data_IF_252320708239
#
_entry.id   IF_252320708239
#
_cell.length_a   1.000
_cell.length_b   1.000
_cell.length_c   1.000
_cell.angle_alpha   90.00
_cell.angle_beta   90.00
_cell.angle_gamma   90.00
#
_symmetry.space_group_name_H-M   'P 1'
#
loop_
_entity.id
_entity.type
_entity.pdbx_description
1 polymer ?
#
# COMPACT_ATOMS: atom_id res chain seq x y z
N UNK A 1 22.05 -8.05 17.99
CA UNK A 1 21.08 -6.79 17.87
C UNK A 1 19.75 -6.57 19.30
N UNK A 2 20.09 -6.46 19.90
CA UNK A 2 19.24 -5.94 21.33
C UNK A 2 18.17 -5.33 20.86
N UNK A 3 16.50 -5.81 21.14
CA UNK A 3 15.24 -5.30 20.89
C UNK A 3 14.90 -3.93 21.76
N UNK A 4 15.46 -3.21 21.22
CA UNK A 4 14.90 -1.59 22.20
C UNK A 4 13.52 -1.71 22.57
N UNK A 5 12.42 -2.24 23.98
CA UNK A 5 10.96 -2.15 23.67
C UNK A 5 10.89 -1.17 23.61
N UNK A 6 10.99 -0.40 23.91
CA UNK A 6 10.96 1.05 23.96
C UNK A 6 10.54 2.24 22.32
N UNK A 7 11.38 1.65 21.15
CA UNK A 7 11.11 1.70 20.68
C UNK A 7 10.16 1.25 19.44
N UNK A 8 9.40 0.43 19.97
CA UNK A 8 8.02 -0.39 19.76
C UNK A 8 7.29 0.57 19.70
N UNK A 9 6.52 1.19 20.98
CA UNK A 9 5.98 2.44 21.22
C UNK A 9 5.90 3.47 21.14
N UNK A 10 6.93 3.87 20.27
CA UNK A 10 7.34 5.57 19.99
C UNK A 10 6.62 5.66 18.95
N UNK A 11 6.23 5.16 17.99
CA UNK A 11 5.42 5.57 17.23
C UNK A 11 4.17 5.67 17.33
N UNK A 12 3.45 4.40 17.67
CA UNK A 12 1.60 4.94 18.53
C UNK A 12 1.65 5.89 19.78
N UNK A 13 3.06 5.85 20.94
CA UNK A 13 2.84 7.16 21.69
C UNK A 13 3.24 8.52 20.80
N UNK A 14 3.83 8.46 20.35
CA UNK A 14 4.01 10.04 18.82
C UNK A 14 2.23 10.51 18.97
N UNK A 15 2.27 9.21 18.43
CA UNK A 15 0.84 9.37 17.05
C UNK A 15 -0.62 10.24 18.19
N UNK A 16 -0.34 9.32 19.38
CA UNK A 16 -1.38 9.25 20.34
C UNK A 16 -1.39 10.95 20.90
N UNK A 17 0.07 11.07 21.18
CA UNK A 17 0.44 12.46 21.77
C UNK A 17 0.31 13.62 20.98
N UNK A 18 0.34 13.33 19.90
CA UNK A 18 0.29 14.63 18.72
C UNK A 18 -1.26 14.91 18.26
N UNK A 19 -2.25 13.38 18.24
CA UNK A 19 -3.56 13.41 18.63
C UNK A 19 -3.85 14.61 19.39
N UNK A 20 -3.43 13.91 20.91
CA UNK A 20 -4.10 15.02 21.90
C UNK A 20 -3.83 16.15 22.20
N UNK A 21 -2.85 16.78 21.48
CA UNK A 21 -2.39 17.98 21.30
C UNK A 21 -3.39 18.53 20.32
N UNK A 22 -3.33 17.70 19.03
CA UNK A 22 -4.43 18.39 18.05
C UNK A 22 -5.55 18.81 18.41
N UNK A 23 -6.16 17.84 19.30
CA UNK A 23 -7.56 17.52 20.12
C UNK A 23 -7.44 19.03 21.21
N UNK A 24 -6.87 19.68 22.10
CA UNK A 24 -6.46 20.31 22.70
C UNK A 24 -6.68 21.91 22.03
N UNK A 25 -5.48 21.62 20.49
CA UNK A 25 -5.79 23.20 20.68
C UNK A 25 -7.06 23.18 19.30
N UNK A 26 -7.64 22.51 19.18
CA UNK A 26 -9.31 22.34 18.62
C UNK A 26 -9.96 23.01 19.15
N UNK A 27 -10.15 22.07 20.93
CA UNK A 27 -11.11 22.47 21.62
C UNK A 27 -10.93 23.98 22.54
N UNK A 28 -9.81 24.23 22.59
CA UNK A 28 -9.57 25.28 22.58
C UNK A 28 -9.56 27.05 21.57
N UNK A 29 -10.04 26.57 20.93
CA UNK A 29 -10.62 27.32 19.94
C UNK A 29 -9.33 27.73 18.76
N UNK A 30 -8.11 27.34 19.19
CA UNK A 30 -7.17 28.02 18.52
C UNK A 30 -7.15 27.99 16.72
N UNK A 31 -7.76 27.16 16.44
CA UNK A 31 -8.08 26.69 14.99
C UNK A 31 -9.50 27.49 14.36
N UNK A 32 -10.27 28.42 15.53
CA UNK A 32 -11.49 29.27 15.03
C UNK A 32 -11.04 30.72 14.89
N UNK A 33 -10.85 31.15 13.27
CA UNK A 33 -10.58 32.29 13.29
C UNK A 33 -11.99 33.22 12.69
N UNK A 34 -12.12 34.28 13.57
CA UNK A 34 -12.94 35.09 13.23
C UNK A 34 -13.63 35.38 11.57
N UNK A 35 -15.00 35.19 11.30
CA UNK A 35 -14.95 35.53 10.01
C UNK A 35 -14.96 34.92 9.04
N UNK A 36 -14.44 33.57 9.38
CA UNK A 36 -13.66 32.51 8.46
C UNK A 36 -14.13 31.19 8.56
N UNK A 37 -15.46 30.51 7.39
CA UNK A 37 -15.81 29.32 7.22
C UNK A 37 -15.22 28.60 6.67
N UNK A 38 -15.09 27.42 6.90
CA UNK A 38 -14.30 26.41 6.59
C UNK A 38 -15.19 25.20 4.98
N UNK A 39 -16.37 25.48 5.03
CA UNK A 39 -17.35 25.43 4.25
C UNK A 39 -17.36 26.08 2.63
N UNK A 40 -16.69 27.56 2.78
CA UNK A 40 -16.81 28.27 1.87
C UNK A 40 -15.26 27.98 0.68
N UNK A 41 -15.48 27.89 -0.30
CA UNK A 41 -13.85 27.66 -1.01
C UNK A 41 -13.22 28.51 -1.25
N UNK A 42 -11.47 28.62 -1.00
CA UNK A 42 -10.62 29.55 -0.79
C UNK A 42 -10.81 30.20 -2.34
N UNK A 43 -11.96 30.56 -2.80
CA UNK A 43 -11.87 31.50 -3.82
C UNK A 43 -11.66 33.20 -3.55
N UNK A 44 -11.29 33.52 -4.66
CA UNK A 44 -10.73 35.31 -4.65
C UNK A 44 -11.49 36.24 -3.74
N UNK A 45 -13.28 35.70 -3.65
CA UNK A 45 -14.07 36.29 -2.90
C UNK A 45 -14.00 36.34 -1.38
N UNK A 46 -12.72 35.40 -1.29
CA UNK A 46 -12.70 35.57 0.30
C UNK A 46 -11.05 36.38 1.08
N UNK A 47 -11.33 37.10 1.95
CA UNK A 47 -10.55 37.84 2.49
C UNK A 47 -9.08 37.61 2.58
N UNK A 48 -8.17 37.61 2.10
CA UNK A 48 -6.42 37.24 2.23
C UNK A 48 -6.28 36.50 3.26
N UNK A 49 -6.95 37.31 4.73
CA UNK A 49 -6.67 36.47 6.50
C UNK A 49 -7.35 35.51 5.73
N UNK A 50 -8.60 35.19 5.54
CA UNK A 50 -8.94 33.53 5.89
C UNK A 50 -8.47 33.14 5.08
N UNK A 51 -8.03 33.25 3.58
CA UNK A 51 -7.13 32.49 2.50
C UNK A 51 -6.45 31.75 3.13
N UNK A 52 -5.27 32.73 4.10
CA UNK A 52 -4.16 32.33 4.83
C UNK A 52 -4.18 31.23 5.95
N UNK A 53 -5.88 31.34 6.48
CA UNK A 53 -5.81 30.36 7.65
C UNK A 53 -6.73 29.17 7.44
N UNK A 54 -7.91 29.19 6.25
CA UNK A 54 -8.68 27.87 5.66
C UNK A 54 -7.68 26.65 5.60
N UNK A 55 -6.75 26.37 5.27
CA UNK A 55 -5.83 25.30 4.81
C UNK A 55 -5.53 24.96 6.31
N UNK A 56 -5.32 25.64 7.08
CA UNK A 56 -4.92 25.05 8.49
C UNK A 56 -6.56 24.61 9.71
N UNK A 57 -6.91 25.16 8.69
CA UNK A 57 -8.41 24.63 9.59
C UNK A 57 -9.09 23.42 8.83
N UNK A 58 -9.13 23.08 7.89
CA UNK A 58 -9.30 21.93 7.02
C UNK A 58 -8.58 20.97 7.66
N UNK A 59 -7.31 21.13 7.58
CA UNK A 59 -6.71 19.55 7.63
C UNK A 59 -5.53 19.81 8.62
N UNK A 60 -5.98 20.63 10.21
CA UNK A 60 -4.91 19.96 11.63
C UNK A 60 -5.72 20.08 12.27
N UNK A 61 -7.60 20.68 12.41
CA UNK A 61 -8.39 20.39 13.12
C UNK A 61 -9.03 19.08 13.36
N UNK A 62 -9.13 18.60 14.66
CA UNK A 62 -9.44 17.32 15.17
C UNK A 62 -11.55 17.48 15.35
N UNK A 63 -11.87 17.26 14.45
CA UNK A 63 -13.49 17.12 13.83
C UNK A 63 -14.08 15.94 15.25
N UNK A 64 -13.83 16.29 16.26
CA UNK A 64 -14.29 14.78 16.35
C UNK A 64 -15.86 15.09 17.17
N UNK A 65 -16.81 16.23 17.44
CA UNK A 65 -17.72 16.66 17.82
C UNK A 65 -19.12 15.59 16.68
N UNK A 66 -18.71 16.37 15.48
CA UNK A 66 -19.99 15.86 14.61
C UNK A 66 -19.66 14.13 14.54
N UNK A 67 -18.31 13.88 13.84
CA UNK A 67 -18.48 12.14 12.98
C UNK A 67 -18.65 11.39 14.65
N UNK A 68 -18.12 11.81 15.74
CA UNK A 68 -17.96 11.00 16.80
C UNK A 68 -19.58 10.92 17.60
N UNK A 69 -20.66 11.84 17.78
CA UNK A 69 -21.73 12.15 17.40
C UNK A 69 -22.61 11.75 16.86
N UNK A 70 -22.97 11.63 15.39
CA UNK A 70 -23.43 11.14 14.76
C UNK A 70 -23.18 9.71 14.62
N UNK A 71 -22.17 9.16 14.68
CA UNK A 71 -21.63 7.79 14.06
C UNK A 71 -22.51 6.83 15.25
N UNK A 72 -22.92 5.66 14.65
CA UNK A 72 -24.08 4.66 15.61
C UNK A 72 -22.87 3.59 16.46
N UNK A 73 -23.45 3.28 17.59
CA UNK A 73 -22.55 2.43 18.27
C UNK A 73 -22.53 1.18 17.46
N UNK A 74 -23.37 0.35 17.22
CA UNK A 74 -23.12 -0.95 16.43
C UNK A 74 -23.25 -0.20 15.26
N UNK A 75 -22.71 -0.75 14.05
CA UNK A 75 -22.85 -0.90 12.75
C UNK A 75 -22.49 -2.16 11.80
N UNK A 76 -23.64 -2.67 11.14
CA UNK A 76 -23.45 -4.31 10.03
C UNK A 76 -22.50 -3.73 8.78
N UNK A 77 -21.40 -3.86 8.34
CA UNK A 77 -21.16 -3.59 6.84
C UNK A 77 -21.72 -4.50 6.42
N UNK A 78 -22.89 -4.26 5.70
CA UNK A 78 -23.28 -5.33 4.56
C UNK A 78 -22.45 -4.89 3.41
N UNK A 79 -22.13 -6.49 2.74
CA UNK A 79 -21.63 -6.57 0.98
C UNK A 79 -22.61 -5.56 0.24
N UNK A 80 -22.06 -5.18 -0.72
CA UNK A 80 -22.96 -3.99 -1.71
C UNK A 80 -23.39 -2.91 -0.87
N UNK A 81 -23.26 -2.77 0.00
CA UNK A 81 -23.99 -1.36 0.67
C UNK A 81 -23.91 -0.09 -0.18
N UNK A 82 -22.50 -0.20 -1.05
CA UNK A 82 -22.04 1.08 -1.88
C UNK A 82 -22.62 1.16 -3.22
N UNK A 83 -23.51 0.09 -3.83
CA UNK A 83 -23.68 -0.16 -4.68
C UNK A 83 -23.35 -1.73 -5.59
N UNK A 84 -23.96 -1.46 -7.09
CA UNK A 84 -23.65 -2.93 -7.02
C UNK A 84 -21.91 -2.68 -8.26
N UNK A 85 -21.15 -3.61 -8.26
CA UNK A 85 -19.95 -3.27 -9.13
C UNK A 85 -20.38 -3.22 -10.72
N UNK A 86 -20.10 -2.17 -11.21
CA UNK A 86 -19.39 -1.45 -12.25
C UNK A 86 -18.69 -2.01 -13.12
N UNK A 87 -18.74 -2.26 -14.22
CA UNK A 87 -18.04 -3.28 -15.37
C UNK A 87 -16.70 -2.23 -15.87
N UNK A 88 -15.59 -1.76 -16.22
CA UNK A 88 -14.83 -0.79 -17.11
C UNK A 88 -13.54 -1.30 -17.64
N UNK A 89 -13.88 -2.01 -18.97
CA UNK A 89 -12.98 -3.05 -19.59
C UNK A 89 -11.92 -2.07 -19.21
N UNK A 90 -11.41 -0.67 -19.14
CA UNK A 90 -10.28 -0.04 -19.71
C UNK A 90 -9.44 0.01 -17.92
N UNK A 91 -10.25 0.17 -16.74
CA UNK A 91 -9.79 -0.13 -15.83
C UNK A 91 -9.41 -1.20 -15.21
N UNK A 92 -10.08 -2.22 -15.92
CA UNK A 92 -10.10 -3.40 -15.72
C UNK A 92 -8.42 -3.73 -15.99
N UNK A 93 -8.36 -3.65 -17.36
CA UNK A 93 -6.31 -3.98 -18.08
C UNK A 93 -5.95 -2.80 -17.12
N UNK A 94 -6.00 -1.84 -16.21
CA UNK A 94 -4.98 -1.18 -15.53
C UNK A 94 -4.89 -1.68 -14.26
N UNK A 95 -5.93 -1.96 -13.70
CA UNK A 95 -6.18 -2.87 -12.16
C UNK A 95 -5.77 -4.05 -12.60
N UNK A 96 -5.43 -4.68 -13.40
CA UNK A 96 -4.93 -6.10 -13.91
C UNK A 96 -3.31 -6.14 -13.77
N UNK A 97 -2.75 -5.23 -14.96
CA UNK A 97 -1.03 -4.78 -14.40
C UNK A 97 -1.02 -4.21 -12.85
N UNK A 98 -1.59 -2.99 -12.45
CA UNK A 98 -1.36 -3.27 -10.87
C UNK A 98 -1.01 -4.45 -9.95
N UNK A 99 -2.00 -4.91 -10.49
CA UNK A 99 -2.12 -6.46 -9.22
C UNK A 99 -1.03 -7.39 -9.31
N UNK A 100 -0.74 -7.00 -10.81
CA UNK A 100 1.04 -8.28 -11.12
C UNK A 100 2.17 -7.52 -10.12
N UNK A 101 2.34 -6.13 -10.36
CA UNK A 101 3.09 -5.17 -9.66
C UNK A 101 3.12 -5.63 -7.90
N UNK A 102 1.84 -5.52 -7.61
CA UNK A 102 1.29 -6.03 -6.34
C UNK A 102 1.76 -7.36 -5.98
N UNK A 103 1.64 -8.65 -6.66
CA UNK A 103 2.18 -9.90 -6.19
C UNK A 103 3.77 -10.21 -6.46
N UNK A 104 4.01 -8.86 -7.08
CA UNK A 104 5.62 -9.25 -6.48
C UNK A 104 6.31 -8.60 -5.46
N UNK A 105 5.55 -7.58 -5.03
CA UNK A 105 5.77 -6.74 -3.63
C UNK A 105 5.16 -8.16 -2.38
N UNK A 106 4.31 -8.58 -2.86
CA UNK A 106 3.67 -10.14 -1.87
C UNK A 106 4.80 -10.66 -1.59
N UNK A 107 5.60 -10.85 -3.21
CA UNK A 107 6.38 -12.52 -2.68
C UNK A 107 7.75 -12.16 -2.19
N UNK A 108 8.26 -10.83 -2.20
CA UNK A 108 8.94 -10.32 -2.00
C UNK A 108 9.12 -9.94 -0.34
N UNK A 109 7.45 -9.46 0.25
CA UNK A 109 7.25 -9.83 1.91
C UNK A 109 7.25 -11.40 2.43
N UNK A 110 6.65 -12.43 1.29
CA UNK A 110 6.69 -13.23 1.69
C UNK A 110 7.96 -13.93 2.51
N UNK A 111 9.40 -14.12 1.25
CA UNK A 111 10.44 -14.28 1.61
C UNK A 111 11.47 -13.39 2.80
N UNK A 112 10.67 -12.56 2.90
CA UNK A 112 11.33 -11.54 3.53
C UNK A 112 10.82 -12.00 5.23
N UNK A 113 9.42 -12.34 5.33
CA UNK A 113 8.99 -12.97 6.44
C UNK A 113 9.39 -13.99 7.04
N UNK A 114 9.52 -14.83 6.26
CA UNK A 114 10.37 -16.39 6.20
C UNK A 114 11.84 -16.17 7.23
N UNK A 115 12.45 -15.02 6.70
CA UNK A 115 13.97 -14.97 6.95
C UNK A 115 13.72 -14.62 8.70
N UNK A 116 12.39 -13.51 8.94
CA UNK A 116 12.67 -12.92 10.01
C UNK A 116 11.91 -14.23 11.23
N UNK A 117 11.42 -15.20 10.78
CA UNK A 117 10.77 -16.39 11.55
C UNK A 117 11.66 -17.22 11.65
N UNK A 118 12.94 -17.13 11.10
CA UNK A 118 14.10 -18.45 10.82
C UNK A 118 13.86 -19.74 10.27
N UNK A 119 12.46 -19.61 9.10
CA UNK A 119 11.63 -20.62 8.66
C UNK A 119 12.64 -20.81 7.17
N UNK A 120 12.38 -21.73 6.80
CA UNK A 120 13.32 -22.21 5.58
C UNK A 120 12.04 -21.32 4.25
N UNK A 121 12.45 -21.05 3.46
CA UNK A 121 12.20 -20.20 2.10
C UNK A 121 10.62 -20.73 1.94
N UNK A 122 9.61 -20.08 1.53
CA UNK A 122 8.30 -20.34 0.79
C UNK A 122 8.72 -20.98 -0.50
N UNK A 123 8.16 -22.38 -0.74
CA UNK A 123 8.18 -23.08 -1.93
C UNK A 123 7.30 -22.12 -2.90
N UNK A 124 7.31 -22.46 -4.51
CA UNK A 124 6.04 -21.82 -5.57
C UNK A 124 4.83 -22.78 -5.00
N UNK A 125 4.58 -23.58 -4.48
CA UNK A 125 3.16 -23.95 -3.86
C UNK A 125 2.69 -22.83 -2.97
N UNK A 126 3.15 -22.63 -1.59
CA UNK A 126 2.97 -21.78 -0.77
C UNK A 126 2.65 -20.48 -1.63
N UNK A 127 3.46 -19.82 -1.97
CA UNK A 127 3.17 -18.58 -2.73
C UNK A 127 2.60 -18.57 -3.62
N UNK A 128 1.77 -19.45 -4.18
CA UNK A 128 1.02 -19.59 -4.84
C UNK A 128 -0.62 -19.26 -4.61
N UNK A 129 -0.52 -20.13 -3.48
CA UNK A 129 -1.57 -20.30 -2.22
C UNK A 129 -1.51 -18.82 -1.79
N UNK A 130 -0.76 -18.55 -1.30
CA UNK A 130 -1.01 -17.31 -0.71
C UNK A 130 -1.18 -15.93 -1.40
N UNK A 131 -1.01 -16.29 -2.67
CA UNK A 131 -1.94 -14.83 -3.67
C UNK A 131 -3.33 -15.00 -4.06
N UNK A 132 -3.22 -16.20 -4.26
CA UNK A 132 -4.37 -17.05 -4.34
C UNK A 132 -5.52 -16.34 -3.35
N UNK A 133 -5.51 -16.54 -1.95
CA UNK A 133 -5.70 -16.30 -1.25
C UNK A 133 -6.03 -14.45 -0.85
N UNK A 134 -4.92 -13.61 -1.46
CA UNK A 134 -5.10 -12.17 -1.34
C UNK A 134 -5.90 -12.03 -2.92
N UNK A 135 -6.11 -12.67 -3.96
CA UNK A 135 -6.81 -12.38 -4.83
C UNK A 135 -8.46 -12.82 -4.55
N UNK A 136 -8.71 -13.71 -3.22
CA UNK A 136 -10.26 -13.87 -3.17
C UNK A 136 -10.95 -12.51 -1.93
N UNK A 137 -9.58 -12.45 -0.89
CA UNK A 137 -9.72 -11.14 -0.29
C UNK A 137 -9.91 -9.89 -0.52
N UNK A 138 -9.21 -9.59 -1.66
CA UNK A 138 -9.45 -7.92 -2.81
C UNK A 138 -10.95 -8.33 -3.38
N UNK A 139 -11.47 -9.37 -3.71
CA UNK A 139 -12.82 -9.62 -4.51
C UNK A 139 -13.71 -9.77 -2.99
N UNK A 140 -13.50 -10.45 -2.10
CA UNK A 140 -14.64 -9.83 -1.15
C UNK A 140 -13.88 -8.00 -0.05
N UNK A 141 -13.20 -7.54 -0.18
CA UNK A 141 -13.18 -6.50 -0.33
C UNK A 141 -13.86 -5.28 -1.33
N UNK A 142 -13.88 -5.92 -2.16
CA UNK A 142 -14.42 -4.79 -3.26
C UNK A 142 -16.09 -5.26 -3.29
N UNK A 143 -16.46 -6.17 -3.08
CA UNK A 143 -18.25 -6.07 -2.43
C UNK A 143 -18.36 -5.52 -1.08
N UNK A 144 -17.57 -5.75 0.11
CA UNK A 144 -17.73 -4.70 1.24
C UNK A 144 -17.89 -3.10 1.03
N UNK A 145 -17.32 -3.23 -0.71
CA UNK A 145 -16.81 -1.17 -0.64
C UNK A 145 -15.30 -0.63 -0.16
N UNK A 146 -14.83 -1.38 0.49
CA UNK A 146 -13.38 -1.15 0.85
C UNK A 146 -12.52 -0.03 -0.54
N UNK A 147 -12.65 -0.10 -1.67
CA UNK A 147 -12.77 0.27 -2.79
C UNK A 147 -11.22 -0.07 -3.61
N UNK A 148 -10.40 -0.52 -2.48
CA UNK A 148 -9.06 -0.91 -2.64
C UNK A 148 -8.49 -2.40 -2.66
N UNK A 149 -7.90 -3.25 -3.21
CA UNK A 149 -7.40 -4.53 -2.75
C UNK A 149 -6.99 -4.49 -1.61
N UNK A 150 -6.69 -5.93 -1.61
CA UNK A 150 -6.25 -6.83 -0.42
C UNK A 150 -4.90 -6.98 -1.09
N UNK A 151 -3.76 -6.80 0.14
CA UNK A 151 -2.36 -7.29 -0.45
C UNK A 151 -1.57 -7.55 1.04
N UNK A 152 -0.64 -8.45 0.96
CA UNK A 152 0.26 -8.26 2.16
C UNK A 152 1.39 -6.97 2.59
N UNK A 153 0.60 -6.53 3.42
CA UNK A 153 1.30 -5.54 4.63
C UNK A 153 2.76 -5.81 5.05
N UNK A 154 3.53 -5.20 4.21
CA UNK A 154 5.43 -4.79 4.33
C UNK A 154 5.47 -4.41 5.90
N UNK A 155 4.58 -3.67 6.26
CA UNK A 155 4.54 -3.30 7.74
C UNK A 155 4.49 -4.23 8.72
N UNK A 156 3.79 -4.99 8.39
CA UNK A 156 3.89 -6.52 9.44
C UNK A 156 4.83 -7.07 9.79
N UNK A 157 5.65 -7.34 8.49
CA UNK A 157 6.72 -8.12 8.13
C UNK A 157 7.87 -6.93 8.82
N UNK A 158 7.75 -5.74 8.91
CA UNK A 158 8.21 -4.96 9.54
C UNK A 158 8.51 -4.79 11.38
N UNK A 159 7.21 -5.45 11.77
CA UNK A 159 6.98 -5.47 12.97
C UNK A 159 7.61 -6.77 13.48
N UNK A 160 7.39 -8.20 12.82
CA UNK A 160 8.10 -9.30 12.76
C UNK A 160 9.45 -9.25 13.09
N UNK A 161 9.69 -8.46 12.13
CA UNK A 161 11.52 -8.59 12.78
C UNK A 161 11.81 -7.72 13.52
N UNK A 162 10.74 -6.65 13.98
CA UNK A 162 11.34 -5.69 15.38
C UNK A 162 11.04 -6.71 16.52
N UNK A 163 9.86 -6.74 16.79
CA UNK A 163 9.12 -7.45 18.01
C UNK A 163 9.48 -8.79 18.37
N UNK A 164 10.18 -9.62 17.32
CA UNK A 164 10.66 -10.97 17.29
C UNK A 164 9.24 -11.89 17.59
N UNK A 165 8.35 -11.82 17.22
CA UNK A 165 7.52 -12.13 17.67
C UNK A 165 6.47 -12.95 16.23
N UNK A 166 6.96 -14.46 15.72
CA UNK A 166 6.52 -15.26 14.87
C UNK A 166 5.28 -15.81 14.80
N UNK A 167 4.33 -15.48 15.89
CA UNK A 167 3.34 -16.67 16.49
C UNK A 167 2.19 -16.48 15.34
N UNK A 168 1.63 -17.36 14.52
CA UNK A 168 -0.03 -17.44 13.92
C UNK A 168 -0.85 -17.04 14.77
N UNK A 169 -0.77 -17.01 16.30
CA UNK A 169 -1.96 -16.95 17.06
C UNK A 169 -1.70 -15.32 17.34
N UNK A 170 -0.99 -14.67 17.28
CA UNK A 170 -0.89 -13.60 17.54
C UNK A 170 -1.91 -12.92 16.48
N UNK A 171 -1.78 -13.33 15.27
CA UNK A 171 -1.97 -13.09 14.23
C UNK A 171 -3.26 -13.18 14.10
N UNK A 172 -3.96 -14.45 14.20
CA UNK A 172 -5.31 -14.73 14.42
C UNK A 172 -6.32 -13.89 15.34
N UNK A 173 -5.70 -13.92 16.50
CA UNK A 173 -6.27 -12.91 17.77
C UNK A 173 -6.26 -11.54 17.42
N UNK A 174 -5.12 -10.78 16.34
CA UNK A 174 -5.74 -9.35 15.55
C UNK A 174 -6.76 -9.22 15.31
N UNK A 175 -6.72 -10.48 13.82
CA UNK A 175 -7.70 -10.61 13.31
C UNK A 175 -9.35 -10.44 13.75
N UNK A 176 -9.25 -10.94 14.61
CA UNK A 176 -10.69 -11.47 15.50
C UNK A 176 -10.67 -10.42 15.95
N UNK A 177 -10.32 -9.25 17.11
CA UNK A 177 -10.20 -7.97 17.26
C UNK A 177 -10.50 -7.23 16.23
N UNK A 178 -9.90 -7.31 15.24
CA UNK A 178 -10.42 -6.14 13.96
C UNK A 178 -11.52 -6.55 13.40
N UNK A 179 -12.21 -8.04 13.20
CA UNK A 179 -13.53 -7.88 12.88
C UNK A 179 -14.13 -6.85 13.88
N UNK A 180 -13.98 -7.53 15.00
CA UNK A 180 -15.17 -6.73 16.35
C UNK A 180 -15.09 -5.86 16.48
N UNK A 181 -14.20 -4.91 16.06
CA UNK A 181 -13.83 -3.31 15.87
C UNK A 181 -14.53 -2.81 14.94
N UNK A 182 -14.80 -3.71 13.80
CA UNK A 182 -15.53 -3.32 12.81
C UNK A 182 -17.09 -2.78 12.75
N UNK A 183 -17.49 -3.81 13.61
CA UNK A 183 -18.96 -3.83 14.54
C UNK A 183 -19.15 -2.24 15.09
N UNK A 184 -18.02 -1.69 15.35
CA UNK A 184 -18.55 -0.88 16.80
C UNK A 184 -18.31 1.00 15.75
N UNK A 185 -19.15 1.31 15.21
CA UNK A 185 -19.44 2.13 14.41
C UNK A 185 -18.97 3.49 14.80
N UNK A 186 -18.21 3.70 16.26
CA UNK A 186 -17.74 4.46 17.18
C UNK A 186 -16.18 4.61 16.74
N UNK A 187 -15.99 3.25 16.26
CA UNK A 187 -14.36 3.22 16.16
C UNK A 187 -13.76 4.13 14.86
N UNK A 188 -14.91 4.12 14.10
CA UNK A 188 -15.23 4.53 13.24
C UNK A 188 -14.94 5.91 12.58
N UNK A 189 -15.61 6.43 13.57
CA UNK A 189 -16.02 7.78 14.16
C UNK A 189 -14.91 8.44 14.51
N UNK A 190 -14.49 8.16 15.45
CA UNK A 190 -12.98 7.83 15.87
C UNK A 190 -11.68 8.37 15.03
N UNK A 191 -11.60 6.84 13.82
CA UNK A 191 -10.64 6.89 12.67
C UNK A 191 -11.54 8.28 11.35
N UNK A 192 -12.08 8.61 12.06
CA UNK A 192 -12.81 9.75 10.70
C UNK A 192 -12.43 10.91 11.61
N UNK A 193 -12.12 10.96 12.59
CA UNK A 193 -11.96 12.19 12.96
C UNK A 193 -10.08 13.07 13.15
N UNK A 194 -9.53 11.63 12.80
CA UNK A 194 -7.73 11.74 12.83
C UNK A 194 -7.76 12.94 11.55
N UNK A 195 -7.05 13.86 11.63
CA UNK A 195 -6.34 14.94 11.37
C UNK A 195 -5.95 14.28 9.60
N UNK A 196 -5.85 14.86 9.06
CA UNK A 196 -5.05 14.59 7.39
C UNK A 196 -3.42 14.57 7.44
N UNK A 197 -3.30 15.48 8.29
CA UNK A 197 -1.76 15.99 8.57
C UNK A 197 -1.22 14.87 8.95
N UNK A 198 -1.68 14.05 10.29
CA UNK A 198 -0.94 13.05 10.73
C UNK A 198 -0.94 11.51 9.84
N UNK A 199 -2.13 11.59 9.06
CA UNK A 199 -2.06 10.11 8.43
C UNK A 199 -1.05 10.91 7.16
N UNK A 200 -0.83 11.68 6.51
CA UNK A 200 0.50 12.21 5.70
C UNK A 200 1.67 11.84 6.24
N UNK A 201 1.81 12.02 7.76
CA UNK A 201 3.19 12.40 8.12
C UNK A 201 3.52 10.50 8.44
N UNK A 202 2.07 9.76 8.85
CA UNK A 202 2.29 8.06 9.01
C UNK A 202 3.01 7.85 7.76
N UNK A 203 2.51 7.83 6.78
CA UNK A 203 2.47 7.34 4.95
C UNK A 203 3.89 7.71 4.42
N UNK A 204 4.27 9.20 5.14
CA UNK A 204 5.49 9.66 4.70
C UNK A 204 6.62 8.28 5.43
N UNK A 205 6.10 8.02 7.01
CA UNK A 205 7.07 6.46 7.23
C UNK A 205 7.22 5.68 6.74
N UNK A 206 5.95 5.22 6.18
CA UNK A 206 5.72 4.08 5.70
C UNK A 206 6.21 3.47 4.54
N UNK A 207 6.30 4.57 4.08
CA UNK A 207 6.82 4.79 2.43
C UNK A 207 8.65 4.89 2.42
N UNK A 208 8.56 5.27 3.31
CA UNK A 208 10.22 5.13 3.98
C UNK A 208 10.97 4.07 3.99
N UNK A 209 10.12 3.19 5.11
CA UNK A 209 10.01 2.30 5.84
C UNK A 209 10.07 1.19 4.37
N UNK A 210 9.27 0.56 3.31
CA UNK A 210 8.99 0.50 2.38
C UNK A 210 10.17 -0.05 1.49
N UNK A 211 10.79 1.67 0.98
CA UNK A 211 11.52 1.95 0.33
C UNK A 211 13.40 1.09 1.27
N UNK A 212 13.53 1.44 2.41
CA UNK A 212 14.43 0.64 2.47
C UNK A 212 14.24 -0.56 2.61
N UNK A 213 13.46 -1.16 2.96
CA UNK A 213 13.29 -2.60 2.60
C UNK A 213 13.36 -2.95 1.23
N UNK A 214 12.91 -2.32 0.37
CA UNK A 214 13.19 -3.06 -0.74
C UNK A 214 14.59 -2.36 -1.23
N UNK A 215 14.92 -1.31 -0.77
CA UNK A 215 16.46 -1.46 -1.10
C UNK A 215 17.41 -2.72 -0.79
N UNK A 216 17.26 -2.94 0.78
CA UNK A 216 17.70 -4.25 1.65
C UNK A 216 17.67 -5.60 0.83
N UNK A 217 16.59 -5.83 0.51
CA UNK A 217 16.37 -6.81 -0.62
C UNK A 217 17.27 -7.03 -1.64
N UNK A 218 18.47 -5.96 -2.03
CA UNK A 218 19.25 -6.02 -3.08
C UNK A 218 20.83 -6.66 -2.55
N UNK A 219 20.61 -7.14 -0.98
CA UNK A 219 21.52 -7.91 -0.74
C UNK A 219 21.88 -8.94 -1.12
N UNK A 220 20.62 -9.51 -1.39
CA UNK A 220 20.45 -11.32 -2.02
C UNK A 220 20.95 -11.06 -3.89
N UNK A 221 21.09 -10.10 -4.02
CA UNK A 221 22.20 -9.37 -5.75
C UNK A 221 23.53 -9.77 -4.87
N UNK A 222 24.00 -9.81 -6.19
CA UNK A 222 25.97 -9.19 -6.05
C UNK A 222 25.50 -7.87 -6.92
N UNK A 223 25.30 -6.64 -5.05
CA UNK A 223 25.64 -5.21 -5.43
C UNK A 223 26.66 -4.86 -6.08
N UNK A 224 28.04 -5.54 -5.94
CA UNK A 224 28.93 -4.67 -6.57
C UNK A 224 29.25 -5.01 -7.95
N UNK A 225 28.39 -5.76 -8.56
CA UNK A 225 28.41 -5.82 -9.79
C UNK A 225 27.88 -4.78 -10.96
N UNK A 226 28.75 -3.82 -11.40
CA UNK A 226 28.59 -2.80 -12.51
C UNK A 226 27.07 -2.46 -13.37
N UNK A 227 26.66 -3.96 -13.73
CA UNK A 227 25.73 -4.57 -14.05
C UNK A 227 24.52 -4.18 -13.15
N UNK A 228 24.07 -4.76 -11.72
CA UNK A 228 23.20 -4.45 -11.02
C UNK A 228 22.73 -3.26 -10.80
N UNK A 229 24.34 -2.42 -10.09
CA UNK A 229 24.31 -0.89 -9.82
C UNK A 229 23.12 0.07 -11.29
N UNK A 230 23.95 -0.31 -12.15
CA UNK A 230 23.08 0.70 -13.16
C UNK A 230 21.65 -0.20 -13.71
N UNK A 231 21.44 -1.01 -13.54
CA UNK A 231 20.10 -1.56 -13.81
C UNK A 231 18.94 -0.80 -12.68
N UNK A 232 19.69 -0.99 -11.44
CA UNK A 232 18.52 -0.12 -9.76
C UNK A 232 18.37 1.19 -10.32
N UNK A 233 20.05 1.46 -10.64
CA UNK A 233 19.74 3.36 -11.36
C UNK A 233 19.22 3.58 -11.81
N UNK A 234 18.90 2.88 -13.19
CA UNK A 234 18.71 3.78 -14.26
C UNK A 234 16.85 3.35 -13.91
N UNK A 235 16.57 2.08 -13.41
CA UNK A 235 15.37 1.90 -12.94
C UNK A 235 14.41 2.91 -11.81
N UNK A 236 15.31 3.18 -10.87
CA UNK A 236 14.72 4.41 -9.81
C UNK A 236 15.08 5.93 -11.04
N UNK A 237 15.42 5.94 -11.33
CA UNK A 237 15.62 7.16 -12.33
C UNK A 237 14.63 7.37 -13.01
N UNK A 238 14.82 6.03 -14.34
CA UNK A 238 12.95 6.34 -15.33
C UNK A 238 11.50 6.32 -14.28
N UNK A 239 11.84 5.54 -12.90
CA UNK A 239 10.16 5.45 -12.48
C UNK A 239 10.02 6.88 -11.49
N UNK A 240 11.28 7.71 -11.73
CA UNK A 240 10.75 9.11 -11.41
C UNK A 240 10.62 10.17 -12.71
N UNK A 241 11.23 10.05 -13.79
CA UNK A 241 11.19 10.68 -14.60
C UNK A 241 10.22 10.55 -15.58
N UNK A 242 10.01 9.22 -15.87
CA UNK A 242 8.97 9.05 -16.96
C UNK A 242 7.00 9.42 -16.93
N UNK A 243 6.96 9.08 -15.40
CA UNK A 243 5.80 9.53 -14.90
C UNK A 243 5.44 10.67 -14.83
N UNK A 244 6.71 11.81 -14.52
CA UNK A 244 6.58 12.91 -14.15
C UNK A 244 6.16 13.88 -15.14
N UNK A 245 6.51 13.05 -16.37
CA UNK A 245 6.64 13.99 -18.04
C UNK A 245 5.00 13.65 -18.70
N UNK A 246 4.55 12.51 -18.22
CA UNK A 246 3.13 12.07 -18.07
C UNK A 246 2.31 13.03 -17.48
N UNK A 247 2.65 13.32 -16.23
CA UNK A 247 1.75 13.51 -15.33
C UNK A 247 1.56 15.44 -15.71
N UNK A 248 2.63 16.45 -15.84
CA UNK A 248 2.81 17.28 -16.34
C UNK A 248 2.57 17.54 -17.95
N UNK A 249 1.91 16.54 -18.66
CA UNK A 249 1.74 17.05 -20.46
C UNK A 249 0.47 17.49 -20.52
N UNK A 250 0.51 18.78 -20.95
CA UNK A 250 -0.16 19.56 -21.07
C UNK A 250 -1.12 20.78 -20.48
N UNK A 251 0.09 20.08 -19.37
CA UNK A 251 -0.32 21.37 -18.18
C UNK A 251 0.69 22.66 -18.38
N UNK A 252 -0.16 23.64 -17.84
CA UNK A 252 0.06 25.31 -18.26
C UNK A 252 0.93 25.63 -17.04
N UNK A 253 2.38 25.81 -16.85
CA UNK A 253 2.55 26.40 -15.31
C UNK A 253 1.90 27.21 -14.32
N UNK A 254 1.38 27.71 -15.05
CA UNK A 254 0.18 29.10 -14.26
C UNK A 254 -0.81 28.30 -14.52
N UNK A 255 -1.46 27.40 -14.68
CA UNK A 255 -2.92 27.25 -14.20
C UNK A 255 -2.95 26.28 -13.14
N UNK A 256 -4.03 26.83 -12.44
CA UNK A 256 -4.75 26.07 -11.44
C UNK A 256 -4.66 24.60 -11.34
N UNK A 257 -4.56 23.69 -11.29
CA UNK A 257 -4.80 22.40 -11.45
C UNK A 257 -6.74 21.78 -11.04
N UNK A 258 -6.82 21.32 -12.34
CA UNK A 258 -8.48 21.04 -12.14
C UNK A 258 -8.95 20.37 -11.28
N UNK A 259 -7.40 19.45 -10.61
CA UNK A 259 -7.91 18.43 -9.48
C UNK A 259 -6.63 18.39 -8.47
N UNK A 260 -6.79 17.90 -7.44
CA UNK A 260 -5.85 17.82 -6.57
C UNK A 260 -4.59 16.87 -6.92
N UNK A 261 -3.39 17.00 -6.59
CA UNK A 261 -1.81 16.53 -6.90
C UNK A 261 -2.19 14.88 -7.07
N UNK A 262 -2.73 14.41 -6.06
CA UNK A 262 -2.60 13.33 -5.89
C UNK A 262 -3.88 12.64 -6.67
N UNK A 263 -4.62 13.05 -7.09
CA UNK A 263 -5.67 12.31 -8.29
C UNK A 263 -5.21 12.43 -9.89
N UNK A 264 -3.37 13.63 -9.89
CA UNK A 264 -2.91 13.59 -11.04
C UNK A 264 -2.64 12.40 -12.13
N UNK A 265 -1.86 11.62 -12.03
CA UNK A 265 -1.90 10.21 -12.20
C UNK A 265 -2.91 9.71 -12.92
N UNK A 266 -4.50 9.64 -12.49
CA UNK A 266 -5.37 9.42 -13.20
C UNK A 266 -5.89 10.66 -14.20
N UNK A 267 -5.66 11.63 -14.53
CA UNK A 267 -5.72 12.57 -15.62
C UNK A 267 -5.43 12.76 -16.75
N UNK A 268 -4.30 11.96 -16.28
CA UNK A 268 -3.40 11.39 -17.83
C UNK A 268 -4.12 10.34 -18.82
N UNK A 269 -4.46 10.00 -18.06
CA UNK A 269 -5.93 8.99 -18.81
C UNK A 269 -6.38 9.51 -19.96
N UNK A 270 -6.85 10.75 -20.15
CA UNK A 270 -7.75 11.02 -21.08
C UNK A 270 -6.84 11.93 -22.22
N UNK A 271 -5.91 12.80 -21.39
CA UNK A 271 -5.07 13.84 -22.46
C UNK A 271 -3.42 13.89 -22.64
N UNK A 272 -3.08 12.26 -22.35
CA UNK A 272 -1.46 11.96 -22.03
C UNK A 272 -1.12 11.94 -23.60
N UNK A 273 0.54 12.40 -23.81
CA UNK A 273 1.13 12.36 -25.15
C UNK A 273 0.34 11.06 -26.26
N UNK A 274 0.59 9.73 -25.39
CA UNK A 274 -0.09 9.19 -26.61
C UNK A 274 -1.40 8.88 -27.20
N UNK A 275 -1.29 9.00 -28.51
CA UNK A 275 -2.42 9.17 -29.32
C UNK A 275 -1.98 8.13 -30.48
N UNK A 276 -2.46 6.90 -30.24
CA UNK A 276 -2.79 5.78 -31.48
C UNK A 276 -3.95 5.95 -31.67
N UNK A 277 -4.82 5.66 -32.65
CA UNK A 277 -6.63 6.09 -32.93
C UNK A 277 -7.28 5.19 -32.43
N UNK A 278 -7.02 4.51 -31.67
CA UNK A 278 -8.05 3.77 -30.72
C UNK A 278 -7.89 4.64 -28.79
N UNK A 279 -9.26 5.23 -29.05
CA UNK A 279 -9.30 5.54 -27.45
C UNK A 279 -9.23 4.74 -26.23
N UNK A 280 -9.18 3.92 -26.53
CA UNK A 280 -9.45 3.10 -25.24
C UNK A 280 -7.79 2.46 -24.86
N UNK A 281 -6.57 2.47 -25.79
CA UNK A 281 -5.48 2.15 -25.85
C UNK A 281 -5.02 3.61 -25.01
N UNK A 282 -5.32 4.51 -25.71
CA UNK A 282 -4.47 5.62 -24.93
C UNK A 282 -5.01 5.74 -23.71
N UNK A 283 -6.18 5.50 -23.53
CA UNK A 283 -6.33 5.58 -21.81
C UNK A 283 -5.55 5.11 -20.89
N UNK A 284 -5.60 3.48 -21.29
CA UNK A 284 -4.87 2.33 -20.58
C UNK A 284 -3.48 2.95 -20.55
N UNK A 285 -2.54 2.93 -21.62
CA UNK A 285 -1.37 3.27 -22.14
C UNK A 285 -0.61 4.63 -21.33
N UNK A 286 -1.27 5.24 -21.32
CA UNK A 286 -1.44 6.70 -20.69
C UNK A 286 -1.55 6.67 -19.22
N UNK A 287 -2.33 5.52 -18.48
CA UNK A 287 -2.65 5.24 -17.12
C UNK A 287 -0.84 4.78 -16.56
N UNK A 288 -0.52 3.79 -17.21
CA UNK A 288 0.04 2.82 -17.23
C UNK A 288 1.45 3.38 -17.05
N UNK A 289 2.04 4.32 -18.00
CA UNK A 289 3.37 5.30 -17.80
C UNK A 289 3.05 6.43 -16.94
N UNK A 290 2.00 7.04 -15.89
CA UNK A 290 2.11 7.53 -15.39
C UNK A 290 2.25 7.46 -14.16
N UNK A 291 2.35 5.60 -13.90
CA UNK A 291 3.07 4.87 -12.95
C UNK A 291 4.12 5.00 -12.34
N UNK A 292 4.64 5.42 -11.19
CA UNK A 292 6.14 5.13 -11.26
C UNK A 292 6.14 3.86 -10.84
N UNK A 293 5.80 2.58 -10.34
CA UNK A 293 5.78 1.17 -9.52
C UNK A 293 5.94 0.56 -11.02
N UNK A 294 4.96 0.91 -12.17
CA UNK A 294 5.08 0.16 -13.39
C UNK A 294 6.01 0.79 -14.55
N UNK A 295 6.85 1.80 -14.30
CA UNK A 295 7.78 2.42 -14.96
C UNK A 295 8.88 1.82 -14.32
N UNK A 296 9.12 1.47 -13.19
CA UNK A 296 10.13 0.73 -12.32
C UNK A 296 10.40 -0.66 -12.47
N UNK A 297 9.34 -1.44 -12.98
CA UNK A 297 9.02 -2.80 -13.08
C UNK A 297 9.36 -2.83 -14.76
N UNK A 298 9.01 -2.22 -15.67
CA UNK A 298 9.55 -2.45 -17.00
C UNK A 298 10.95 -2.15 -17.55
N UNK A 299 11.01 -1.14 -16.62
CA UNK A 299 12.56 -1.15 -16.84
C UNK A 299 13.66 -2.32 -16.28
N UNK A 300 13.06 -2.50 -14.99
CA UNK A 300 14.08 -3.64 -14.50
C UNK A 300 13.61 -5.06 -14.62
N UNK A 301 12.88 -4.90 -15.50
CA UNK A 301 12.92 -6.13 -16.32
C UNK A 301 13.41 -6.14 -17.61
N UNK A 302 13.21 -5.58 -18.27
CA UNK A 302 14.04 -4.81 -19.72
C UNK A 302 15.17 -5.37 -19.23
N UNK A 303 15.79 -4.24 -18.74
CA UNK A 303 17.65 -4.26 -18.24
C UNK A 303 17.56 -5.29 -18.06
N UNK A 304 16.95 -6.39 -16.91
CA UNK A 304 18.09 -7.72 -16.44
C UNK A 304 17.57 -8.73 -17.49
N UNK A 305 16.80 -8.99 -18.55
CA UNK A 305 16.65 -9.71 -19.56
C UNK A 305 18.12 -9.36 -20.69
N UNK A 306 17.65 -8.15 -20.98
CA UNK A 306 18.68 -7.74 -22.01
C UNK A 306 20.36 -7.50 -21.85
N UNK A 307 20.83 -6.92 -20.69
CA UNK A 307 22.12 -7.20 -20.29
C UNK A 307 22.48 -8.47 -19.66
N UNK A 308 23.42 -9.14 -20.43
CA UNK A 308 24.34 -10.64 -19.91
C UNK A 308 24.62 -10.37 -18.43
N UNK A 309 24.56 -11.12 -18.06
CA UNK A 309 24.61 -11.24 -16.25
C UNK A 309 25.14 -12.92 -16.21
N UNK A 310 25.62 -13.50 -15.14
CA UNK A 310 25.85 -14.22 -14.36
C UNK A 310 24.21 -14.98 -13.51
N UNK A 311 23.85 -16.01 -13.22
CA UNK A 311 22.93 -16.34 -12.50
C UNK A 311 22.88 -15.83 -10.90
N UNK A 312 24.50 -15.65 -10.39
CA UNK A 312 24.75 -15.13 -9.39
C UNK A 312 24.25 -13.51 -9.18
N UNK A 313 24.69 -13.32 -9.94
CA UNK A 313 24.60 -11.94 -10.20
C UNK A 313 23.00 -11.32 -10.33
N UNK A 314 22.47 -12.15 -10.81
CA UNK A 314 20.85 -12.17 -11.21
C UNK A 314 19.99 -11.91 -9.73
N UNK A 315 20.91 -12.87 -8.44
CA UNK A 315 20.22 -13.25 -7.46
C UNK A 315 19.12 -14.54 -7.38
N UNK A 316 19.34 -15.88 -9.07
CA UNK A 316 18.50 -16.79 -9.19
C UNK A 316 18.90 -18.00 -8.77
N UNK A 317 20.39 -17.83 -8.26
CA UNK A 317 20.66 -19.26 -7.55
C UNK A 317 20.27 -19.07 -6.16
N UNK A 318 19.85 -18.63 -5.13
CA UNK A 318 19.37 -18.79 -3.91
C UNK A 318 17.86 -19.36 -4.61
N UNK A 319 17.23 -19.52 -5.29
CA UNK A 319 15.90 -19.74 -5.27
C UNK A 319 15.93 -21.66 -6.16
N UNK A 320 17.07 -22.17 -6.77
CA UNK A 320 17.82 -23.32 -6.85
C UNK A 320 17.21 -24.00 -6.10
N UNK A 321 17.67 -24.35 -4.78
CA UNK A 321 17.50 -25.18 -3.79
C UNK A 321 15.70 -25.12 -3.46
N UNK A 322 15.23 -24.71 -3.57
CA UNK A 322 13.94 -24.67 -3.41
C UNK A 322 12.89 -25.86 -3.30
N UNK A 323 13.28 -26.14 -4.45
CA UNK A 323 13.21 -28.10 -5.06
C UNK A 323 13.52 -28.80 -3.83
N UNK A 324 14.81 -28.95 -2.91
CA UNK A 324 15.23 -29.63 -2.38
C UNK A 324 14.41 -29.71 -0.98
N UNK A 325 14.23 -28.16 -0.38
CA UNK A 325 12.95 -27.84 0.98
C UNK A 325 12.07 -28.45 0.75
N UNK A 326 11.13 -28.36 -0.22
CA UNK A 326 9.99 -29.35 -0.38
C UNK A 326 9.40 -30.97 -0.35
N UNK A 327 10.92 -31.17 0.40
CA UNK A 327 10.72 -32.61 0.30
C UNK A 327 11.20 -33.03 2.50
N UNK A 328 11.57 -31.89 2.91
CA UNK A 328 11.97 -31.67 4.20
C UNK A 328 10.23 -31.73 4.93
N UNK A 329 9.81 -32.46 5.84
CA UNK A 329 7.89 -32.74 6.74
C UNK A 329 8.26 -31.63 7.70
N UNK A 330 9.58 -31.09 7.80
CA UNK A 330 9.62 -29.46 9.21
C UNK A 330 8.93 -28.82 8.12
N UNK A 331 9.65 -28.21 7.26
CA UNK A 331 9.27 -26.83 5.98
C UNK A 331 7.46 -27.17 5.99
N UNK A 332 7.24 -28.46 5.68
CA UNK A 332 5.52 -28.63 5.49
C UNK A 332 4.91 -27.99 6.57
N UNK A 333 5.57 -28.58 8.38
CA UNK A 333 4.69 -28.04 9.36
C UNK A 333 4.73 -26.42 9.57
N UNK A 334 5.66 -25.47 9.07
CA UNK A 334 5.53 -24.20 9.32
C UNK A 334 4.77 -23.53 8.24
N UNK A 335 4.54 -23.93 7.26
CA UNK A 335 3.43 -23.42 6.08
C UNK A 335 2.35 -24.56 5.93
N UNK A 336 1.51 -25.26 6.93
CA UNK A 336 0.23 -25.79 7.41
C UNK A 336 -0.95 -24.89 7.15
N UNK A 337 -1.83 -24.85 7.04
CA UNK A 337 -3.02 -24.36 7.26
C UNK A 337 -3.48 -24.15 8.53
N UNK A 338 -4.42 -23.58 9.04
CA UNK A 338 -4.81 -23.30 10.75
C UNK A 338 -6.46 -24.16 10.46
N UNK A 339 -6.53 -24.75 11.60
CA UNK A 339 -7.94 -25.26 11.66
C UNK A 339 -7.63 -26.67 10.86
N UNK A 340 -6.91 -27.27 10.45
CA UNK A 340 -7.52 -28.10 9.19
C UNK A 340 -8.19 -28.38 7.90
N UNK A 341 -8.16 -26.76 7.49
CA UNK A 341 -8.81 -26.28 6.90
C UNK A 341 -8.13 -26.62 5.58
N UNK A 342 -6.71 -27.44 5.63
CA UNK A 342 -5.83 -28.03 4.18
C UNK A 342 -5.84 -28.81 4.08
N UNK A 343 -7.35 -29.92 4.91
CA UNK A 343 -8.40 -31.20 4.46
C UNK A 343 -9.30 -30.71 3.85
N UNK A 344 -9.97 -29.89 3.81
CA UNK A 344 -11.14 -29.28 3.45
C UNK A 344 -10.73 -28.94 1.34
N UNK A 345 -9.28 -28.57 1.63
CA UNK A 345 -8.93 -27.50 0.12
C UNK A 345 -7.85 -29.16 -0.43
N UNK A 346 -7.75 -30.32 0.02
CA UNK A 346 -6.86 -30.99 -0.56
C UNK A 346 -7.24 -31.28 -2.44
N UNK A 347 -8.27 -31.03 -2.41
CA UNK A 347 -8.93 -31.47 -3.88
C UNK A 347 -8.53 -30.27 -4.79
N UNK A 348 -7.90 -28.83 -4.47
CA UNK A 348 -7.32 -27.69 -5.25
C UNK A 348 -6.20 -27.87 -5.16
N UNK A 349 -5.89 -28.51 -6.86
CA UNK A 349 -4.33 -28.40 -6.67
C UNK A 349 -3.49 -26.93 -6.91
N UNK A 350 -3.64 -25.96 -6.50
CA UNK A 350 -3.10 -24.67 -5.95
C UNK A 350 -3.13 -24.40 -4.79
N UNK A 351 -3.57 -25.24 -4.32
CA UNK A 351 -3.30 -25.18 -2.63
C UNK A 351 -2.23 -26.34 -1.96
N UNK A 352 -1.28 -27.20 -2.85
CA UNK A 352 -0.40 -28.08 -2.20
C UNK A 352 1.25 -27.29 -1.97
N UNK A 353 1.79 -28.22 -1.15
CA UNK A 353 3.18 -27.59 -1.04
C UNK A 353 3.71 -27.76 -2.22
#
# INVERSE_FOLDING_TARGET
ITSCPFCDLQVPLALGITWAIAFLLTETGVYNYRGCDMNVPASNSVSPYCRKHVPRMKHCRVDTSHALKSSPWFRFPYPLQWGTPVFNWKMALVMCAVSVIAIIDSVGSYHASSLFVASRPPTPGVVSRGIGMEGISSVLAGLWGTGLGSTTLTENVHTIAVTKMGSRRAVEFGAVVMILLSFVGKVGGFIASIPDVMIAALLCFMWAMLTALGLSNLRYSVTGSSRNSIIVGLALFFSLSVPSYFQQYGLSPNANPSVPSYFQPYVVASHGPLRTGYGGLNYVLNTLLSFNMVIAFLIAVILDNTVPGSRQERGVYLWSEAEVARREPAVSRDYELPFKVGQAFRWVKWVGL
#
